data_IF_032902566186
#
_entry.id   IF_032902566186
#
_cell.length_a   1.000
_cell.length_b   1.000
_cell.length_c   1.000
_cell.angle_alpha   90.00
_cell.angle_beta   90.00
_cell.angle_gamma   90.00
#
_symmetry.space_group_name_H-M   'P 1'
#
loop_
_entity.id
_entity.type
_entity.pdbx_description
1 polymer ?
#
# COMPACT_ATOMS: atom_id res chain seq x y z
N UNK A 1 14.88 -12.96 -54.97
CA UNK A 1 14.59 -14.03 -53.48
C UNK A 1 15.28 -13.95 -52.67
N UNK A 2 14.80 -12.60 -51.34
CA UNK A 2 15.43 -12.42 -49.97
C UNK A 2 15.16 -11.67 -49.36
N UNK A 3 14.12 -10.21 -49.81
CA UNK A 3 13.71 -9.22 -49.12
C UNK A 3 12.22 -9.11 -48.35
N UNK A 4 11.59 -9.74 -49.28
CA UNK A 4 9.79 -10.09 -48.44
C UNK A 4 10.03 -11.34 -47.50
N UNK A 5 11.35 -11.68 -46.80
CA UNK A 5 11.22 -13.01 -45.81
C UNK A 5 11.48 -11.97 -44.13
N UNK A 6 12.10 -11.18 -44.14
CA UNK A 6 12.51 -10.00 -42.66
C UNK A 6 11.39 -9.47 -42.46
N UNK A 7 10.48 -9.36 -42.98
CA UNK A 7 9.26 -7.80 -42.24
C UNK A 7 8.22 -9.51 -41.85
N UNK A 8 8.06 -10.29 -41.59
CA UNK A 8 7.05 -11.09 -40.93
C UNK A 8 8.18 -11.70 -39.74
N UNK A 9 9.46 -11.36 -39.05
CA UNK A 9 9.75 -12.13 -37.70
C UNK A 9 10.07 -10.79 -37.24
N UNK A 10 8.98 -9.83 -36.59
CA UNK A 10 9.11 -8.94 -35.64
C UNK A 10 7.79 -8.37 -35.55
N UNK A 11 6.37 -8.93 -35.54
CA UNK A 11 5.27 -8.67 -35.31
C UNK A 11 5.10 -10.00 -34.22
N UNK A 12 5.29 -10.07 -32.63
CA UNK A 12 5.06 -10.74 -31.98
C UNK A 12 5.46 -10.30 -30.76
N UNK A 13 6.02 -9.40 -30.50
CA UNK A 13 6.93 -8.91 -29.03
C UNK A 13 6.25 -8.22 -28.17
N UNK A 14 5.06 -7.56 -28.51
CA UNK A 14 4.52 -5.57 -27.84
C UNK A 14 3.04 -6.45 -27.39
N UNK A 15 2.64 -7.36 -26.85
CA UNK A 15 1.64 -7.54 -26.12
C UNK A 15 1.53 -8.23 -24.85
N UNK A 16 2.23 -8.94 -24.84
CA UNK A 16 2.43 -9.67 -23.24
C UNK A 16 3.36 -9.33 -22.31
N UNK A 17 4.04 -8.34 -22.38
CA UNK A 17 5.11 -7.90 -21.24
C UNK A 17 3.88 -6.85 -20.40
N UNK A 18 3.07 -6.64 -20.28
CA UNK A 18 2.07 -5.55 -19.33
C UNK A 18 1.18 -6.67 -18.31
N UNK A 19 0.88 -7.94 -18.83
CA UNK A 19 0.27 -8.80 -18.13
C UNK A 19 1.33 -9.71 -17.28
N UNK A 20 2.29 -9.76 -17.39
CA UNK A 20 2.86 -10.72 -16.51
C UNK A 20 3.52 -9.79 -15.53
N UNK A 21 3.86 -8.33 -15.54
CA UNK A 21 3.86 -7.59 -14.45
C UNK A 21 3.03 -6.80 -13.35
N UNK A 22 1.62 -6.33 -14.70
CA UNK A 22 0.57 -6.65 -12.99
C UNK A 22 0.18 -7.99 -12.52
N UNK A 23 0.58 -9.10 -12.79
CA UNK A 23 0.56 -10.63 -12.00
C UNK A 23 1.61 -10.66 -10.92
N UNK A 24 2.51 -10.07 -11.51
CA UNK A 24 4.00 -9.70 -10.16
C UNK A 24 3.49 -8.75 -9.05
N UNK A 25 2.82 -7.99 -10.04
CA UNK A 25 2.53 -6.34 -8.56
C UNK A 25 1.41 -7.21 -7.57
N UNK A 26 0.12 -7.81 -8.51
CA UNK A 26 -0.47 -8.24 -7.82
C UNK A 26 -0.32 -9.49 -6.73
N UNK A 27 0.97 -10.13 -6.69
CA UNK A 27 1.01 -11.27 -6.10
C UNK A 27 1.86 -10.83 -4.75
N UNK A 28 3.02 -9.66 -5.47
CA UNK A 28 3.82 -8.91 -4.59
C UNK A 28 2.65 -8.09 -3.43
N UNK A 29 1.76 -7.74 -4.05
CA UNK A 29 0.55 -6.84 -2.45
C UNK A 29 -0.24 -7.61 -2.14
N UNK A 30 -0.38 -9.35 -2.80
CA UNK A 30 -1.31 -10.20 -1.36
C UNK A 30 -0.40 -10.78 -0.65
N UNK A 31 1.20 -11.33 -1.48
CA UNK A 31 2.18 -11.71 0.01
C UNK A 31 2.23 -10.49 0.94
N UNK A 32 2.40 -9.11 0.63
CA UNK A 32 2.61 -8.34 1.89
C UNK A 32 1.14 -8.44 2.61
N UNK A 33 -0.08 -8.43 2.01
CA UNK A 33 -0.96 -8.30 3.10
C UNK A 33 -0.92 -9.37 3.87
N UNK A 34 -0.89 -10.99 3.08
CA UNK A 34 -0.29 -11.90 4.62
C UNK A 34 0.64 -11.57 5.09
N UNK A 35 1.62 -11.25 4.66
CA UNK A 35 2.32 -10.83 6.06
C UNK A 35 2.43 -9.70 6.64
N UNK A 36 1.61 -8.83 6.56
CA UNK A 36 0.76 -7.74 7.63
C UNK A 36 0.25 -8.84 8.61
N UNK A 37 -0.75 -9.33 7.88
CA UNK A 37 -1.72 -10.33 9.02
C UNK A 37 -1.49 -10.89 9.59
N UNK A 38 -0.22 -11.72 9.17
CA UNK A 38 0.93 -12.41 10.24
C UNK A 38 1.61 -12.14 11.12
N UNK A 39 1.86 -11.26 10.81
CA UNK A 39 2.51 -9.87 11.82
C UNK A 39 1.89 -9.74 13.19
N UNK A 40 0.74 -9.28 12.88
CA UNK A 40 -0.59 -8.72 13.45
C UNK A 40 -0.96 -9.65 14.55
N UNK A 41 -1.53 -10.93 13.87
CA UNK A 41 -1.63 -12.23 14.79
C UNK A 41 -0.71 -12.07 16.05
N UNK A 42 0.47 -12.72 15.85
CA UNK A 42 1.56 -12.87 16.27
C UNK A 42 2.11 -12.36 17.26
N UNK A 43 1.85 -10.79 17.14
CA UNK A 43 2.02 -9.31 18.12
C UNK A 43 0.26 -9.62 18.86
N UNK A 44 -0.70 -10.06 18.19
CA UNK A 44 -1.58 -10.30 19.71
C UNK A 44 -1.40 -11.26 20.12
N UNK A 45 -1.02 -12.51 19.83
CA UNK A 45 -0.19 -13.75 20.91
C UNK A 45 0.31 -13.61 22.34
N UNK A 46 1.60 -12.51 21.58
CA UNK A 46 2.38 -12.05 22.83
C UNK A 46 1.77 -10.84 23.27
N UNK A 47 0.70 -10.35 23.00
CA UNK A 47 0.04 -9.46 24.29
C UNK A 47 -0.52 -9.49 25.15
N UNK A 48 0.04 -8.98 25.74
CA UNK A 48 -0.55 -9.89 28.04
C UNK A 48 -2.07 -9.37 28.19
N UNK A 49 -3.07 -9.65 27.60
CA UNK A 49 -4.53 -9.29 27.42
C UNK A 49 -4.95 -7.50 27.77
N UNK A 50 -4.03 -7.19 27.66
CA UNK A 50 -4.54 -5.40 27.70
C UNK A 50 -4.76 -5.14 25.93
N UNK A 51 -5.70 -5.35 25.69
CA UNK A 51 -6.39 -5.27 24.32
C UNK A 51 -6.83 -3.37 24.40
N UNK A 52 -6.06 -2.70 22.78
CA UNK A 52 -5.78 -1.58 22.82
C UNK A 52 -6.94 -1.80 21.61
N UNK A 53 -7.57 -0.88 21.17
CA UNK A 53 -8.79 -0.67 19.66
C UNK A 53 -8.35 0.75 18.94
N UNK A 54 -8.42 0.73 17.99
CA UNK A 54 -7.96 1.99 17.32
C UNK A 54 -8.54 1.45 15.87
N UNK A 55 -8.82 2.65 15.31
CA UNK A 55 -8.61 3.07 13.99
C UNK A 55 -8.85 4.41 13.10
N UNK A 56 -8.80 4.41 11.70
CA UNK A 56 -8.18 5.68 11.08
C UNK A 56 -9.99 5.59 10.22
N UNK A 57 -10.27 7.21 10.08
CA UNK A 57 -11.05 7.62 9.23
C UNK A 57 -10.66 8.38 8.43
N UNK A 58 -10.76 8.22 7.08
CA UNK A 58 -10.34 9.51 6.13
C UNK A 58 -11.43 10.36 5.55
N UNK A 59 -11.81 11.34 6.38
CA UNK A 59 -12.64 12.10 6.22
C UNK A 59 -12.12 13.52 5.17
N UNK A 60 -11.93 13.20 4.03
CA UNK A 60 -11.22 14.43 2.94
C UNK A 60 -9.55 13.81 3.29
N UNK A 61 -9.35 15.24 2.86
CA UNK A 61 -7.53 15.00 3.25
C UNK A 61 -7.36 14.83 4.61
N UNK A 62 -7.98 14.89 6.05
CA UNK A 62 -8.38 14.99 7.33
C UNK A 62 -8.18 13.67 7.68
N UNK A 63 -7.18 12.48 8.18
CA UNK A 63 -7.18 11.44 8.88
C UNK A 63 -8.24 11.69 10.47
N UNK A 64 -8.54 11.02 10.71
CA UNK A 64 -9.33 11.01 12.21
C UNK A 64 -8.95 9.81 12.63
N UNK A 65 -7.95 9.47 13.53
CA UNK A 65 -7.79 9.13 14.61
C UNK A 65 -7.97 8.35 15.85
N UNK A 66 -8.96 7.19 16.37
CA UNK A 66 -9.39 7.12 17.31
C UNK A 66 -8.55 5.86 17.90
N UNK A 67 -8.30 6.21 19.29
CA UNK A 67 -8.04 4.94 20.12
C UNK A 67 -8.12 4.54 21.31
N UNK A 68 -8.38 3.60 22.27
CA UNK A 68 -8.86 3.28 23.22
C UNK A 68 -7.93 2.47 23.65
N UNK A 69 -7.29 2.46 24.89
CA UNK A 69 -6.73 1.30 25.66
C UNK A 69 -5.24 2.20 25.65
N UNK A 70 -4.65 0.95 27.15
CA UNK A 70 -2.99 1.50 27.20
C UNK A 70 -1.65 1.80 26.36
N UNK A 71 -2.29 1.33 25.05
CA UNK A 71 -1.06 1.81 24.09
C UNK A 71 -1.74 2.99 23.13
N UNK A 72 -2.44 3.56 23.58
CA UNK A 72 -3.13 5.01 22.63
C UNK A 72 -2.33 5.98 22.59
N UNK A 73 -1.25 6.14 23.24
CA UNK A 73 -0.07 7.19 23.02
C UNK A 73 0.69 6.57 22.05
N UNK A 74 0.79 5.71 21.42
CA UNK A 74 1.30 4.74 19.91
C UNK A 74 0.67 5.49 18.78
N UNK A 75 -0.67 5.00 19.48
CA UNK A 75 -1.82 5.12 18.22
C UNK A 75 -1.67 6.89 17.42
N UNK A 76 -1.66 7.53 18.72
CA UNK A 76 -1.26 9.34 18.68
C UNK A 76 0.00 9.53 17.55
N UNK A 77 1.18 9.14 17.90
CA UNK A 77 1.72 9.09 17.28
C UNK A 77 1.66 9.21 16.09
N UNK A 78 1.52 7.61 15.59
CA UNK A 78 1.36 7.18 14.32
C UNK A 78 0.32 8.06 13.44
N UNK A 79 -0.82 8.78 14.54
CA UNK A 79 -1.88 9.25 13.74
C UNK A 79 -1.49 10.94 13.11
N UNK A 80 -0.40 11.52 14.03
CA UNK A 80 0.50 12.56 13.59
C UNK A 80 1.67 12.26 12.70
N UNK A 81 1.65 11.41 12.37
CA UNK A 81 2.74 11.25 11.28
C UNK A 81 2.28 11.07 9.82
N UNK A 82 0.53 10.68 9.98
CA UNK A 82 -0.88 10.37 9.07
C UNK A 82 -0.78 11.65 8.54
N UNK A 83 -1.36 12.57 9.70
CA UNK A 83 -1.69 13.66 9.11
C UNK A 83 -0.39 14.47 8.25
N UNK A 84 0.69 14.20 8.81
CA UNK A 84 1.55 15.26 8.43
C UNK A 84 1.46 14.67 7.02
N UNK A 85 1.77 13.43 7.00
CA UNK A 85 2.21 12.42 5.42
C UNK A 85 0.83 13.53 4.17
N UNK A 86 -0.07 13.07 5.24
CA UNK A 86 -1.58 13.44 4.14
C UNK A 86 -1.07 15.18 3.64
N UNK A 87 -0.97 15.84 4.56
CA UNK A 87 -0.82 17.33 4.34
C UNK A 87 0.48 17.31 3.70
N UNK A 88 1.35 16.93 3.63
CA UNK A 88 2.50 16.77 2.62
C UNK A 88 2.26 16.55 1.70
N UNK A 89 1.40 15.14 0.69
CA UNK A 89 0.93 15.13 -0.23
C UNK A 89 0.00 15.72 -0.98
N UNK A 90 -0.62 16.31 -0.02
CA UNK A 90 -2.04 17.56 -0.29
C UNK A 90 -1.17 18.86 -1.01
N UNK A 91 -0.44 19.01 -0.41
CA UNK A 91 0.42 20.29 -0.80
C UNK A 91 1.06 20.08 -1.80
N UNK A 92 2.26 18.71 -2.52
CA UNK A 92 2.69 18.43 -3.47
C UNK A 92 1.88 18.22 -4.33
N UNK A 93 0.71 17.87 -4.36
CA UNK A 93 0.00 17.40 -5.23
C UNK A 93 -0.84 18.53 -6.17
N UNK A 94 -1.06 19.43 -4.89
CA UNK A 94 -1.67 20.76 -5.41
C UNK A 94 -0.38 21.82 -5.84
N UNK A 95 0.95 21.77 -5.56
CA UNK A 95 1.79 22.86 -6.05
C UNK A 95 2.53 22.30 -7.54
N UNK A 96 1.53 22.18 -8.30
CA UNK A 96 1.62 21.88 -9.68
C UNK A 96 0.46 21.74 -10.68
N UNK A 97 -0.55 22.54 -10.11
CA UNK A 97 -1.90 23.48 -10.95
C UNK A 97 -1.32 25.36 -10.96
#
# INVERSE_FOLDING_TARGET
MTEENEERLNIGEGESAVSGRFSILLFLGFALIVIGIGIVILASVFSDGTASFGGFIFIGPFPIVFGAGPSSTWLVAIAIATVALSIIMFVILHKKV
#
